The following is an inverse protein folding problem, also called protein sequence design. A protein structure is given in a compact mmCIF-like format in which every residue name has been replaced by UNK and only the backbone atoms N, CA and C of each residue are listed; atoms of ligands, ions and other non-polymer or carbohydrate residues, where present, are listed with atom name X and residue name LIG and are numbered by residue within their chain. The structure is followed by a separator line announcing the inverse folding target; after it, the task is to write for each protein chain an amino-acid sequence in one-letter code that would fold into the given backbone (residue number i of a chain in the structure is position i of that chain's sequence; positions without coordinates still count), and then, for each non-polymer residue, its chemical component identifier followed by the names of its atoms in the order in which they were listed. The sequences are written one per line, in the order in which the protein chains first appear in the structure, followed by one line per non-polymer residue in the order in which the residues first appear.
data_IF_633294998602
#
_entry.id   IF_633294998602
#
_cell.length_a   1.000
_cell.length_b   1.000
_cell.length_c   1.000
_cell.angle_alpha   90.00
_cell.angle_beta   90.00
_cell.angle_gamma   90.00
#
_symmetry.space_group_name_H-M   'P 1'
#
loop_
_entity.id
_entity.type
_entity.pdbx_description
1 polymer ?
#
# COMPACT_ATOMS: atom_id res chain seq x y z
N UNK A 1 -5.61 16.30 8.95
CA UNK A 1 -5.01 15.00 9.37
C UNK A 1 -4.46 14.62 8.10
N UNK A 2 -5.08 14.44 6.88
CA UNK A 2 -4.70 14.61 5.63
C UNK A 2 -3.06 14.65 4.84
N UNK A 3 -2.41 15.73 5.72
CA UNK A 3 -1.39 16.73 5.09
C UNK A 3 -0.78 16.03 6.14
N UNK A 4 -0.63 15.67 7.11
CA UNK A 4 0.38 14.96 8.21
C UNK A 4 1.30 13.54 7.44
N UNK A 5 0.22 12.82 6.69
CA UNK A 5 0.52 11.55 6.74
C UNK A 5 1.25 12.06 5.34
N UNK A 6 0.79 13.12 4.38
CA UNK A 6 1.22 13.16 2.74
C UNK A 6 2.75 14.06 3.09
N UNK A 7 2.90 14.94 4.09
CA UNK A 7 4.02 15.30 4.54
C UNK A 7 5.18 14.15 5.55
N UNK A 8 4.90 13.26 6.14
CA UNK A 8 5.22 12.36 6.36
C UNK A 8 5.91 11.35 4.80
N UNK A 9 5.02 11.58 4.29
CA UNK A 9 5.48 10.68 3.32
C UNK A 9 6.53 11.47 1.96
N UNK A 10 6.57 13.31 2.31
CA UNK A 10 6.89 13.92 1.33
C UNK A 10 8.75 13.98 2.08
N UNK A 11 8.37 13.71 3.81
CA UNK A 11 9.89 13.88 4.04
C UNK A 11 11.03 12.18 4.05
N UNK A 12 10.14 11.28 3.99
CA UNK A 12 10.56 9.84 3.49
C UNK A 12 11.18 9.62 1.93
N UNK A 13 10.50 10.54 1.10
CA UNK A 13 11.18 10.23 -0.10
C UNK A 13 12.09 11.27 -0.64
N UNK A 14 12.65 11.46 0.35
CA UNK A 14 14.13 12.53 -0.16
C UNK A 14 15.37 11.87 -0.23
N UNK A 15 15.56 10.49 -0.49
CA UNK A 15 16.03 9.73 -0.91
C UNK A 15 16.43 7.83 -1.42
N UNK A 16 15.83 8.07 -2.39
CA UNK A 16 16.31 7.62 -3.35
C UNK A 16 15.07 7.92 -5.28
N UNK A 17 16.27 7.69 -6.02
CA UNK A 17 15.32 7.99 -7.02
C UNK A 17 14.66 6.76 -7.38
N UNK A 18 13.31 6.96 -7.58
CA UNK A 18 12.39 5.59 -8.60
C UNK A 18 13.00 5.05 -9.70
N UNK A 19 13.35 4.11 -10.14
CA UNK A 19 13.33 3.55 -11.10
C UNK A 19 11.99 3.72 -12.12
N UNK A 20 12.49 4.63 -13.37
CA UNK A 20 11.57 4.60 -14.39
C UNK A 20 10.94 3.98 -15.32
N UNK A 21 9.65 3.17 -15.34
CA UNK A 21 9.15 2.50 -16.26
C UNK A 21 7.73 2.42 -15.38
N UNK A 22 6.84 3.78 -15.85
CA UNK A 22 5.84 3.96 -16.21
C UNK A 22 4.91 2.96 -17.35
N UNK A 23 5.11 1.79 -17.05
CA UNK A 23 4.00 0.78 -17.29
C UNK A 23 2.86 0.96 -16.29
N UNK A 24 1.90 1.36 -16.94
CA UNK A 24 0.57 1.15 -16.45
C UNK A 24 0.77 -0.37 -15.74
N UNK A 25 1.07 0.07 -14.62
CA UNK A 25 0.62 -1.61 -13.69
C UNK A 25 -0.63 -2.29 -13.57
N UNK A 26 -1.20 -2.86 -14.46
CA UNK A 26 -2.10 -3.63 -14.91
C UNK A 26 -2.02 -4.60 -13.49
N UNK A 27 -2.33 -3.84 -12.13
CA UNK A 27 -1.97 -5.02 -11.13
C UNK A 27 -3.45 -5.92 -11.10
N UNK A 28 -3.22 -7.18 -11.57
CA UNK A 28 -4.09 -8.62 -11.45
C UNK A 28 -3.44 -8.71 -10.06
N UNK A 29 -4.28 -9.43 -8.97
CA UNK A 29 -4.22 -9.52 -7.50
C UNK A 29 -3.12 -10.74 -7.66
N UNK A 30 -2.71 -11.53 -8.78
CA UNK A 30 -1.56 -12.51 -8.81
C UNK A 30 -0.16 -11.96 -8.43
N UNK A 31 0.30 -10.67 -9.66
CA UNK A 31 1.48 -10.31 -9.21
C UNK A 31 1.85 -9.27 -7.66
N UNK A 32 0.92 -8.71 -6.94
CA UNK A 32 1.21 -8.42 -5.44
C UNK A 32 1.85 -9.73 -4.65
N UNK A 33 0.14 -10.61 -4.82
CA UNK A 33 0.38 -11.41 -3.65
C UNK A 33 2.37 -12.32 -4.30
N UNK A 34 2.71 -12.48 -4.94
CA UNK A 34 3.37 -13.63 -5.23
C UNK A 34 5.00 -12.13 -5.15
N UNK A 35 4.69 -10.44 -5.71
CA UNK A 35 6.14 -10.15 -5.51
C UNK A 35 6.24 -9.76 -3.83
N UNK A 36 5.17 -9.65 -3.05
CA UNK A 36 5.52 -9.64 -1.56
C UNK A 36 5.27 -10.80 -0.68
N UNK A 37 5.52 -12.02 -1.27
CA UNK A 37 5.65 -13.54 -0.69
C UNK A 37 7.57 -13.27 -0.03
N UNK A 38 7.42 -13.70 0.68
CA UNK A 38 8.05 -13.83 2.14
C UNK A 38 9.11 -11.76 2.38
N UNK A 39 8.71 -11.10 1.91
CA UNK A 39 9.30 -10.21 1.97
C UNK A 39 8.56 -9.27 3.36
N UNK A 40 9.12 -8.58 3.88
CA UNK A 40 8.37 -7.71 4.97
C UNK A 40 7.93 -6.01 4.27
N UNK A 41 6.63 -6.02 4.48
CA UNK A 41 5.81 -5.33 3.94
C UNK A 41 5.39 -3.61 4.75
N UNK A 42 5.50 -2.21 4.28
CA UNK A 42 4.53 -1.62 4.92
C UNK A 42 3.50 -0.93 3.16
N UNK A 43 2.54 -1.33 3.58
CA UNK A 43 1.32 -0.58 2.88
C UNK A 43 0.83 0.27 3.40
N UNK A 44 0.26 1.61 2.56
CA UNK A 44 -0.45 2.50 2.93
C UNK A 44 -1.61 2.70 1.90
N UNK A 45 -2.26 2.77 2.28
CA UNK A 45 -3.42 2.95 1.21
C UNK A 45 -4.59 4.21 2.11
N UNK A 46 -4.76 5.62 1.34
CA UNK A 46 -5.24 6.47 1.54
C UNK A 46 -6.80 6.57 0.81
N UNK A 47 -7.40 6.98 1.92
CA UNK A 47 -9.07 7.56 1.79
C UNK A 47 -9.56 6.14 1.27
N UNK A 48 -9.73 5.36 1.95
CA UNK A 48 -10.45 4.07 2.07
C UNK A 48 -12.22 3.99 2.30
N UNK A 49 -12.88 4.35 1.62
CA UNK A 49 -14.24 4.91 2.10
C UNK A 49 -15.07 3.98 2.52
N UNK A 50 -14.71 2.66 2.03
CA UNK A 50 -15.65 1.39 2.16
C UNK A 50 -14.87 0.32 2.98
N UNK A 51 -15.59 -0.96 4.11
CA UNK A 51 -15.64 -2.00 4.26
C UNK A 51 -15.37 -3.15 2.97
N UNK A 52 -16.20 -2.86 2.42
CA UNK A 52 -16.72 -3.86 0.94
C UNK A 52 -15.61 -3.81 0.28
N UNK A 53 -14.82 -2.51 0.09
CA UNK A 53 -13.62 -2.39 -1.04
C UNK A 53 -12.29 -3.05 0.03
N UNK A 54 -12.05 -2.67 0.85
CA UNK A 54 -11.20 -3.34 1.65
C UNK A 54 -11.20 -5.50 2.06
N UNK A 55 -12.45 -5.66 1.44
CA UNK A 55 -12.61 -7.03 1.63
C UNK A 55 -12.14 -7.89 0.21
N UNK A 56 -12.21 -6.89 -0.72
CA UNK A 56 -11.71 -7.49 -1.94
C UNK A 56 -9.97 -7.21 -1.96
N UNK A 57 -9.07 -5.88 -1.60
CA UNK A 57 -8.50 -5.70 -1.68
C UNK A 57 -7.21 -7.05 -0.94
N UNK A 58 -7.69 -7.00 0.41
CA UNK A 58 -6.93 -7.92 1.51
C UNK A 58 -6.56 -9.09 0.66
N UNK A 59 -7.42 -9.87 -0.36
CA UNK A 59 -6.88 -10.63 -1.29
C UNK A 59 -5.54 -10.51 -1.93
N UNK A 60 -5.60 -9.50 -2.27
CA UNK A 60 -4.38 -8.99 -3.00
C UNK A 60 -2.67 -9.33 -2.27
N UNK A 61 -2.80 -9.63 -0.69
CA UNK A 61 -1.61 -9.45 0.19
C UNK A 61 -1.35 -11.28 0.79
N UNK A 62 -0.27 -11.30 0.87
CA UNK A 62 -0.04 -12.70 1.12
C UNK A 62 -0.04 -13.12 2.96
N UNK A 63 -0.20 -13.99 3.43
CA UNK A 63 -1.08 -13.37 5.03
C UNK A 63 0.52 -14.53 5.56
N UNK A 64 0.52 -13.81 6.43
CA UNK A 64 1.05 -14.72 7.67
C UNK A 64 3.19 -13.94 7.60
N UNK A 65 3.37 -12.85 7.19
CA UNK A 65 4.74 -12.12 7.08
C UNK A 65 4.77 -11.50 8.22
N UNK A 66 5.87 -11.89 9.18
CA UNK A 66 6.36 -11.29 10.51
C UNK A 66 6.88 -9.64 10.36
N UNK A 67 6.51 -8.61 10.65
CA UNK A 67 6.84 -7.34 10.62
C UNK A 67 5.76 -6.86 9.39
N UNK A 68 5.41 -7.91 8.62
CA UNK A 68 4.41 -7.03 7.71
C UNK A 68 3.41 -5.94 8.42
N UNK A 69 2.63 -4.55 7.57
CA UNK A 69 1.89 -3.96 8.29
C UNK A 69 0.88 -3.11 7.28
N UNK A 70 0.11 -3.11 7.65
CA UNK A 70 -1.07 -2.15 6.11
C UNK A 70 -1.61 -1.21 7.02
N UNK A 71 -1.53 0.10 6.54
CA UNK A 71 -2.15 1.42 7.21
C UNK A 71 -2.83 1.94 6.16
N UNK A 72 -3.96 2.10 6.73
CA UNK A 72 -5.49 2.52 5.78
C UNK A 72 -5.89 3.60 6.52
N UNK A 73 -6.03 4.78 6.07
CA UNK A 73 -6.51 5.92 6.40
C UNK A 73 -7.91 6.14 5.84
N UNK A 74 -8.99 6.30 6.39
CA UNK A 74 -10.36 6.38 6.16
C UNK A 74 -10.60 7.97 6.40
N UNK A 75 -11.69 8.84 5.41
CA UNK A 75 -12.10 9.95 6.09
C UNK A 75 -13.19 9.59 6.81
N UNK A 76 -13.29 9.59 8.25
CA UNK A 76 -14.55 9.72 9.26
C UNK A 76 -15.14 11.04 8.97
N UNK A 77 -16.72 11.04 8.81
CA UNK A 77 -17.45 12.52 9.01
C UNK A 77 -17.26 12.27 10.52
#
# INVERSE_FOLDING_TARGET
MKRHLRDLFLQLHQKEPLPTNSNELGISDTNISKHLHDKSFLVVIDDLWDASVWDIIKHAFPKGNHGSRIIITTQIE
#
